data_IF_387017478828
#
_entry.id   IF_387017478828
#
_cell.length_a   1.000
_cell.length_b   1.000
_cell.length_c   1.000
_cell.angle_alpha   90.00
_cell.angle_beta   90.00
_cell.angle_gamma   90.00
#
_symmetry.space_group_name_H-M   'P 1'
#
loop_
_entity.id
_entity.type
_entity.pdbx_description
1 polymer ?
#
# COMPACT_ATOMS: atom_id res chain seq x y z
N UNK A 1 11.18 10.62 -17.08
CA UNK A 1 11.24 9.52 -17.00
C UNK A 1 10.10 10.43 -16.18
N UNK A 2 8.80 10.01 -16.20
CA UNK A 2 7.54 9.84 -15.49
C UNK A 2 7.61 9.09 -14.05
N UNK A 3 7.02 10.30 -12.56
CA UNK A 3 7.13 9.20 -11.69
C UNK A 3 5.72 9.36 -10.71
N UNK A 4 5.81 8.00 -10.54
CA UNK A 4 4.19 7.98 -9.68
C UNK A 4 3.95 9.80 -9.24
N UNK A 5 2.87 9.80 -8.83
CA UNK A 5 2.02 11.64 -8.12
C UNK A 5 1.32 10.52 -7.12
N UNK A 6 1.68 11.43 -5.95
CA UNK A 6 0.77 11.15 -4.70
C UNK A 6 -0.13 12.07 -3.99
N UNK A 7 -0.99 11.66 -3.61
CA UNK A 7 -2.43 12.51 -3.54
C UNK A 7 -3.04 12.24 -2.07
N UNK A 8 -3.59 13.44 -1.52
CA UNK A 8 -4.38 12.90 -0.46
C UNK A 8 -6.13 12.94 -0.75
N UNK A 9 -7.31 11.65 -0.04
CA UNK A 9 -8.54 11.92 -0.39
C UNK A 9 -8.90 12.87 0.72
N UNK A 10 -9.46 13.84 0.16
CA UNK A 10 -10.44 15.02 1.40
C UNK A 10 -11.56 15.10 1.68
N UNK A 11 -12.37 14.80 2.32
CA UNK A 11 -13.69 14.56 2.36
C UNK A 11 -13.96 15.49 3.31
N UNK A 12 -14.89 16.81 2.75
CA UNK A 12 -15.69 18.43 3.20
C UNK A 12 -16.81 17.63 3.97
N UNK A 13 -17.60 16.64 3.56
CA UNK A 13 -19.11 16.45 4.25
C UNK A 13 -19.20 14.81 4.16
N UNK A 14 -19.13 14.51 5.37
CA UNK A 14 -19.64 13.05 5.27
C UNK A 14 -21.21 13.16 5.46
N UNK A 15 -21.99 12.90 5.02
CA UNK A 15 -23.82 12.54 4.67
C UNK A 15 -23.81 11.18 5.44
N UNK A 16 -22.85 10.09 5.68
CA UNK A 16 -23.05 9.11 5.80
C UNK A 16 -23.27 8.70 7.60
N UNK A 17 -22.07 9.57 8.40
CA UNK A 17 -21.38 9.38 9.26
C UNK A 17 -20.36 8.43 9.78
N UNK A 18 -19.83 7.94 8.79
CA UNK A 18 -18.83 6.64 8.83
C UNK A 18 -17.85 6.74 9.14
N UNK A 19 -17.63 8.02 7.88
CA UNK A 19 -16.19 8.13 6.87
C UNK A 19 -15.49 9.15 8.01
N UNK A 20 -16.29 10.07 8.77
CA UNK A 20 -15.88 11.22 8.88
C UNK A 20 -15.58 12.52 7.42
N UNK A 21 -14.86 13.62 8.10
CA UNK A 21 -14.35 14.29 7.39
C UNK A 21 -12.99 14.90 7.79
N UNK A 22 -11.95 15.42 6.75
CA UNK A 22 -10.62 15.54 6.49
C UNK A 22 -9.97 14.73 5.52
N UNK A 23 -9.11 14.54 5.86
CA UNK A 23 -8.19 13.09 5.11
C UNK A 23 -8.11 12.40 5.43
N UNK A 24 -9.47 11.72 4.79
CA UNK A 24 -9.78 9.99 4.46
C UNK A 24 -9.14 8.97 4.05
N UNK A 25 -8.62 9.63 3.11
CA UNK A 25 -7.11 8.48 2.59
C UNK A 25 -5.84 8.93 2.06
N UNK A 26 -4.51 8.49 1.49
CA UNK A 26 -3.60 8.50 0.70
C UNK A 26 -3.65 7.74 -0.44
N UNK A 27 -3.54 8.28 -1.36
CA UNK A 27 -3.02 7.76 -2.49
C UNK A 27 -1.71 8.08 -3.52
N UNK A 28 -1.18 6.97 -4.36
CA UNK A 28 -0.11 7.13 -5.37
C UNK A 28 -0.84 6.30 -6.93
N UNK A 29 -1.01 7.85 -7.75
CA UNK A 29 -1.12 6.80 -8.84
C UNK A 29 0.19 7.13 -9.51
N UNK A 30 0.44 5.51 -10.03
CA UNK A 30 1.12 4.89 -10.96
C UNK A 30 1.20 6.00 -12.04
N UNK A 31 2.48 5.28 -12.97
CA UNK A 31 2.29 5.85 -14.33
C UNK A 31 1.84 5.33 -15.26
N UNK A 32 1.25 4.01 -14.85
CA UNK A 32 0.41 3.42 -15.85
C UNK A 32 -1.33 3.78 -15.80
N UNK A 33 -1.57 4.89 -14.68
CA UNK A 33 -2.28 5.27 -14.82
C UNK A 33 -3.55 4.37 -13.58
N UNK A 34 -2.88 3.48 -12.88
CA UNK A 34 -3.54 2.46 -12.20
C UNK A 34 -3.15 3.14 -10.30
N UNK A 35 -4.06 2.78 -9.49
CA UNK A 35 -3.70 4.10 -8.11
C UNK A 35 -3.66 2.85 -6.96
N UNK A 36 -2.67 3.03 -6.00
CA UNK A 36 -2.93 2.30 -4.14
C UNK A 36 -3.87 3.58 -3.65
N UNK A 37 -4.62 3.10 -2.68
CA UNK A 37 -5.55 3.99 -1.86
C UNK A 37 -5.19 3.34 -0.70
N UNK A 38 -4.87 4.19 0.10
CA UNK A 38 -4.62 3.38 1.43
C UNK A 38 -6.09 4.66 2.73
N UNK A 39 -6.99 3.87 3.00
CA UNK A 39 -8.18 4.63 3.86
C UNK A 39 -7.14 4.73 5.39
N UNK A 40 -7.34 5.57 6.18
CA UNK A 40 -7.00 6.16 7.02
C UNK A 40 -8.15 5.83 8.22
N UNK A 41 -8.13 5.91 9.60
CA UNK A 41 -9.17 5.74 10.38
C UNK A 41 -8.64 4.41 11.36
N UNK A 42 -10.11 4.32 12.17
CA UNK A 42 -10.18 3.16 12.55
C UNK A 42 -10.10 1.45 11.91
N UNK A 43 -10.53 1.67 10.83
CA UNK A 43 -10.46 0.26 10.06
C UNK A 43 -9.82 0.40 8.83
N UNK A 44 -8.56 0.53 8.91
CA UNK A 44 -7.86 1.20 7.95
C UNK A 44 -7.07 -0.11 6.99
N UNK A 45 -7.68 0.62 5.55
CA UNK A 45 -7.53 -1.08 4.18
C UNK A 45 -7.00 -0.38 2.91
N UNK A 46 -6.38 -1.21 2.07
CA UNK A 46 -5.66 -0.51 0.76
C UNK A 46 -6.80 -1.57 -0.59
N UNK A 47 -6.73 -0.66 -1.04
CA UNK A 47 -7.68 -1.21 -2.41
C UNK A 47 -6.39 -0.82 -3.50
N UNK A 48 -6.69 -0.97 -5.02
CA UNK A 48 -5.77 -0.80 -6.08
C UNK A 48 -7.32 -0.10 -7.32
N UNK A 49 -7.38 0.47 -7.92
CA UNK A 49 -8.12 1.37 -8.79
C UNK A 49 -7.46 1.34 -9.97
N UNK A 50 -8.60 1.25 -11.33
CA UNK A 50 -7.92 1.50 -12.18
C UNK A 50 -7.33 3.02 -13.12
N UNK A 51 -7.74 3.65 -12.03
CA UNK A 51 -7.47 4.65 -12.29
C UNK A 51 -7.94 5.99 -11.17
N UNK A 52 -7.62 7.50 -10.75
CA UNK A 52 -8.30 8.81 -10.01
C UNK A 52 -10.14 8.57 -10.61
N UNK A 53 -10.48 8.63 -11.23
CA UNK A 53 -11.92 8.83 -11.84
C UNK A 53 -12.51 7.97 -10.87
N UNK A 54 -12.29 6.56 -11.43
CA UNK A 54 -13.19 5.49 -10.60
C UNK A 54 -13.36 5.58 -8.80
N UNK A 55 -12.26 5.92 -8.40
CA UNK A 55 -12.27 6.79 -6.85
C UNK A 55 -13.12 7.58 -6.76
N UNK A 56 -13.26 8.78 -7.50
CA UNK A 56 -13.86 9.82 -7.58
C UNK A 56 -15.54 9.48 -7.97
N UNK A 57 -15.94 8.87 -8.51
CA UNK A 57 -16.99 8.32 -9.13
C UNK A 57 -17.86 7.10 -7.80
N UNK A 58 -17.07 6.63 -7.15
CA UNK A 58 -17.50 5.98 -6.02
C UNK A 58 -17.92 6.89 -4.43
N UNK A 59 -16.83 7.86 -4.49
CA UNK A 59 -16.46 7.92 -3.43
C UNK A 59 -16.28 9.87 -3.41
N UNK A 60 -16.52 10.13 -4.51
CA UNK A 60 -16.75 12.07 -4.34
C UNK A 60 -17.40 12.34 -3.88
N UNK A 61 -19.05 11.65 -3.54
CA UNK A 61 -20.27 12.32 -3.36
C UNK A 61 -20.43 13.88 -3.33
N UNK A 62 -20.56 13.94 -5.14
CA UNK A 62 -21.42 15.22 -5.61
C UNK A 62 -20.17 16.45 -5.39
N UNK A 63 -18.72 16.34 -5.39
CA UNK A 63 -17.93 17.14 -4.36
C UNK A 63 -17.36 17.28 -3.21
N UNK A 64 -18.20 16.30 -2.30
CA UNK A 64 -18.18 16.21 -1.01
C UNK A 64 -16.55 15.47 -0.62
N UNK A 65 -15.83 15.28 -1.74
CA UNK A 65 -14.70 14.19 -1.75
C UNK A 65 -13.93 14.71 -2.96
N UNK A 66 -12.76 15.30 -2.49
CA UNK A 66 -11.86 15.88 -3.62
C UNK A 66 -10.18 14.78 -3.34
N UNK A 67 -9.87 15.16 -4.50
CA UNK A 67 -8.30 14.46 -4.57
C UNK A 67 -7.36 15.86 -4.45
N UNK A 68 -6.41 15.84 -3.57
CA UNK A 68 -5.50 16.82 -2.81
C UNK A 68 -4.02 16.29 -3.22
N UNK A 69 -3.35 16.65 -4.52
CA UNK A 69 -2.11 15.99 -5.01
C UNK A 69 -0.78 16.69 -4.48
N UNK A 70 0.05 16.13 -3.64
CA UNK A 70 0.85 16.53 -2.96
C UNK A 70 2.02 16.36 -4.26
N UNK A 71 3.13 17.40 -3.84
CA UNK A 71 4.04 17.99 -4.57
C UNK A 71 5.38 17.16 -4.22
N UNK A 72 5.98 15.94 -4.93
CA UNK A 72 7.46 15.38 -4.66
C UNK A 72 8.06 16.35 -3.87
N UNK A 73 8.51 16.38 -2.74
CA UNK A 73 9.40 16.98 -1.91
C UNK A 73 10.87 16.80 -2.36
N UNK A 74 11.39 17.43 -2.93
CA UNK A 74 13.29 16.73 -3.91
C UNK A 74 13.88 17.42 -1.99
N UNK A 75 13.53 16.55 -1.06
CA UNK A 75 14.88 16.47 0.27
C UNK A 75 16.11 16.33 -0.79
N UNK A 76 16.90 17.02 -0.64
CA UNK A 76 18.62 16.19 -0.36
C UNK A 76 18.75 15.08 0.05
N UNK A 77 18.11 14.23 0.13
CA UNK A 77 18.78 12.91 1.33
C UNK A 77 20.18 13.09 1.09
N UNK A 78 20.49 13.21 2.66
CA UNK A 78 22.02 13.29 3.25
C UNK A 78 21.85 12.01 2.85
N UNK A 79 22.75 11.31 2.12
CA UNK A 79 23.99 10.01 1.79
C UNK A 79 23.29 9.51 3.93
N UNK A 80 22.45 8.36 3.66
CA UNK A 80 22.17 7.46 4.50
C UNK A 80 23.40 6.88 5.12
N UNK A 81 24.49 6.97 5.68
CA UNK A 81 25.28 6.20 6.39
C UNK A 81 25.27 4.71 6.52
N UNK A 82 25.94 3.79 5.50
CA UNK A 82 25.10 2.49 5.76
C UNK A 82 24.62 1.96 4.67
N UNK A 83 24.06 2.64 3.87
CA UNK A 83 23.01 2.25 2.64
C UNK A 83 23.73 1.62 1.76
N UNK A 84 25.14 2.24 1.59
CA UNK A 84 26.21 1.06 0.66
C UNK A 84 26.62 -0.22 0.75
N UNK A 85 26.10 -0.02 1.74
CA UNK A 85 26.89 -1.89 2.14
C UNK A 85 25.30 -3.09 2.03
N UNK A 86 24.34 -2.66 2.06
CA UNK A 86 22.76 -3.09 2.22
C UNK A 86 22.91 -4.44 1.07
N UNK A 87 23.50 -4.32 0.16
CA UNK A 87 23.11 -5.18 -0.62
C UNK A 87 24.97 -5.97 -1.05
N UNK A 88 25.53 -5.89 -0.41
CA UNK A 88 27.10 -6.24 -0.47
C UNK A 88 27.62 -7.52 0.60
N UNK A 89 26.26 -7.28 1.51
CA UNK A 89 26.49 -8.98 2.15
C UNK A 89 25.88 -9.66 1.41
N UNK A 90 26.55 -10.46 0.72
CA UNK A 90 25.92 -11.30 -0.33
C UNK A 90 24.86 -12.12 0.44
N UNK A 91 23.44 -11.81 0.19
CA UNK A 91 22.56 -13.34 0.56
C UNK A 91 23.29 -14.40 -0.60
N UNK A 92 23.65 -15.17 0.62
CA UNK A 92 24.49 -16.73 -0.03
C UNK A 92 22.80 -17.55 0.03
N UNK A 93 22.82 -17.53 -1.77
CA UNK A 93 21.95 -18.53 -2.32
C UNK A 93 22.22 -19.70 -1.44
N UNK A 94 21.31 -20.23 -1.00
CA UNK A 94 21.25 -21.61 -0.35
C UNK A 94 21.16 -22.78 -1.67
N UNK A 95 22.00 -23.41 -1.94
CA UNK A 95 22.41 -23.99 -3.16
C UNK A 95 20.95 -25.03 -3.23
N UNK A 96 20.64 -25.24 -4.19
CA UNK A 96 19.30 -26.28 -3.46
C UNK A 96 19.79 -27.74 -3.24
N UNK A 97 19.08 -27.93 -2.29
CA UNK A 97 19.23 -29.37 -1.03
C UNK A 97 19.14 -30.60 -2.13
N UNK A 98 20.50 -31.27 -2.17
CA UNK A 98 20.66 -32.15 -2.49
C UNK A 98 19.44 -33.46 -1.83
N UNK A 99 19.26 -34.47 -2.62
CA UNK A 99 18.36 -35.31 -2.24
C UNK A 99 18.76 -36.28 -0.85
N UNK A 100 20.15 -35.92 -0.45
CA UNK A 100 20.43 -36.57 0.77
C UNK A 100 20.40 -35.41 2.58
N UNK A 101 20.08 -34.24 1.98
CA UNK A 101 19.88 -33.14 2.88
C UNK A 101 18.51 -33.62 3.77
N UNK A 102 18.89 -33.78 5.15
CA UNK A 102 17.69 -34.23 6.52
C UNK A 102 16.70 -32.80 6.02
N UNK A 103 15.25 -33.31 6.10
CA UNK A 103 14.48 -32.58 6.89
C UNK A 103 14.90 -31.71 7.80
N UNK A 104 14.92 -30.35 8.05
CA UNK A 104 14.80 -29.96 8.94
C UNK A 104 13.43 -30.27 10.45
N UNK A 105 13.35 -30.52 11.56
CA UNK A 105 12.64 -31.00 12.40
C UNK A 105 11.18 -29.99 12.13
N UNK A 106 10.34 -30.81 11.76
CA UNK A 106 8.76 -30.38 11.53
C UNK A 106 8.51 -30.17 12.93
N UNK A 107 8.16 -28.51 12.80
CA UNK A 107 7.29 -27.95 13.97
C UNK A 107 5.61 -28.01 13.42
N UNK A 108 4.81 -28.55 14.38
CA UNK A 108 3.85 -28.94 14.07
C UNK A 108 3.11 -27.62 13.25
N UNK A 109 2.37 -27.71 11.98
CA UNK A 109 1.80 -26.72 11.58
C UNK A 109 0.43 -26.59 12.27
N UNK A 110 0.18 -25.70 13.32
CA UNK A 110 -1.11 -24.94 13.44
C UNK A 110 -1.75 -24.40 12.12
N UNK A 111 -2.96 -24.79 11.23
CA UNK A 111 -4.24 -23.93 10.44
C UNK A 111 -4.98 -24.59 10.80
N UNK A 112 -5.97 -23.60 11.70
CA UNK A 112 -7.12 -24.17 12.10
C UNK A 112 -8.36 -23.76 10.68
N UNK A 113 -8.90 -24.46 10.18
CA UNK A 113 -9.68 -24.29 8.94
C UNK A 113 -10.73 -23.76 9.26
N UNK A 114 -10.98 -22.82 8.88
CA UNK A 114 -12.30 -21.64 8.55
C UNK A 114 -13.25 -22.39 7.86
N UNK A 115 -14.06 -23.24 7.79
CA UNK A 115 -15.13 -23.53 7.84
C UNK A 115 -16.46 -22.39 7.38
N UNK A 116 -16.07 -22.35 6.00
CA UNK A 116 -17.51 -21.63 5.23
C UNK A 116 -18.54 -22.06 6.01
N UNK A 117 -19.21 -21.58 6.98
CA UNK A 117 -21.01 -22.14 6.79
C UNK A 117 -21.51 -21.30 5.46
N UNK A 118 -22.81 -21.81 5.34
CA UNK A 118 -23.21 -21.70 4.21
C UNK A 118 -24.65 -20.46 4.82
#
# INVERSE_FOLDING_TARGET
MVRPRTFELVRYRDPSGVSGTGVVAEGCEFTDGSVALRWRGDNPATAVWPNVDAILAVHGHQGATEIRWIEAQTSPMAPRAGLDNLFDELHQVRPPASLTDSPPPGHPRGWAGARHLR
#
